data_IF_487215769856
#
_entry.id   IF_487215769856
#
_cell.length_a   1.000
_cell.length_b   1.000
_cell.length_c   1.000
_cell.angle_alpha   90.00
_cell.angle_beta   90.00
_cell.angle_gamma   90.00
#
_symmetry.space_group_name_H-M   'P 1'
#
loop_
_entity.id
_entity.type
_entity.pdbx_description
1 polymer ?
#
# COMPACT_ATOMS: atom_id res chain seq x y z
N UNK A 1 0.95 13.77 3.27
CA UNK A 1 1.50 12.61 3.09
C UNK A 1 2.16 12.41 1.71
N UNK A 2 0.85 11.75 0.75
CA UNK A 2 1.01 11.44 -0.77
C UNK A 2 -0.32 12.74 -1.70
N UNK A 3 0.92 13.03 -2.22
CA UNK A 3 0.26 14.32 -2.96
C UNK A 3 -0.72 14.19 -3.77
N UNK A 4 -1.74 14.47 -4.20
CA UNK A 4 -2.97 14.11 -5.03
C UNK A 4 -2.26 13.73 -6.45
N UNK A 5 -1.01 14.25 -7.22
CA UNK A 5 -1.00 13.63 -8.28
C UNK A 5 -0.20 12.59 -8.13
N UNK A 6 0.67 11.87 -7.09
CA UNK A 6 1.37 10.49 -6.74
C UNK A 6 0.14 9.86 -6.70
N UNK A 7 -0.91 10.14 -5.84
CA UNK A 7 -2.18 8.89 -5.21
C UNK A 7 -2.77 8.61 -6.65
N UNK A 8 -3.06 9.36 -8.06
CA UNK A 8 -3.29 9.24 -9.02
C UNK A 8 -2.74 8.38 -9.85
N UNK A 9 -1.61 8.53 -9.91
CA UNK A 9 -0.06 7.29 -10.50
C UNK A 9 -0.19 6.28 -9.80
N UNK A 10 -0.22 6.24 -9.04
CA UNK A 10 -0.62 4.50 -7.96
C UNK A 10 -1.53 4.03 -8.31
N UNK A 11 -2.99 4.41 -8.41
CA UNK A 11 -3.86 3.81 -8.83
C UNK A 11 -3.95 3.74 -10.41
N UNK A 12 -3.52 4.47 -11.17
CA UNK A 12 -3.53 4.45 -12.93
C UNK A 12 -2.30 2.98 -13.03
N UNK A 13 -1.02 3.03 -12.40
CA UNK A 13 -0.19 2.24 -12.48
C UNK A 13 -0.62 0.86 -11.81
N UNK A 14 -1.70 0.79 -10.92
CA UNK A 14 -2.39 -0.83 -10.20
C UNK A 14 -3.65 -1.10 -10.76
N UNK A 15 -4.58 -0.39 -10.92
CA UNK A 15 -6.24 -0.67 -11.51
C UNK A 15 -6.19 -1.69 -12.71
N UNK A 16 -6.75 -2.62 -12.69
CA UNK A 16 -7.32 -3.64 -13.43
C UNK A 16 -8.02 -3.87 -14.71
N UNK A 17 -9.07 -2.38 -14.68
CA UNK A 17 -9.44 -1.60 -15.36
C UNK A 17 -9.86 -0.18 -15.71
N UNK A 18 -10.21 0.28 -16.57
CA UNK A 18 -10.06 2.15 -16.69
C UNK A 18 -10.91 2.96 -15.57
N UNK A 19 -11.97 2.09 -14.68
CA UNK A 19 -12.78 2.56 -13.78
C UNK A 19 -12.41 2.00 -12.00
N UNK A 20 -11.48 0.79 -12.13
CA UNK A 20 -11.02 0.42 -10.85
C UNK A 20 -10.38 1.35 -10.15
N UNK A 21 -10.65 1.85 -8.80
CA UNK A 21 -9.92 2.75 -8.12
C UNK A 21 -10.27 2.19 -6.81
N UNK A 22 -10.92 1.08 -6.30
CA UNK A 22 -11.24 0.34 -5.18
C UNK A 22 -10.65 -0.68 -4.91
N UNK A 23 -10.41 -1.27 -5.91
CA UNK A 23 -9.66 -3.09 -5.74
C UNK A 23 -8.58 -2.81 -4.86
N UNK A 24 -8.89 -4.25 -4.22
CA UNK A 24 -7.71 -4.77 -3.26
C UNK A 24 -6.37 -4.47 -3.69
N UNK A 25 -5.89 -4.71 -4.88
CA UNK A 25 -4.88 -4.41 -5.40
C UNK A 25 -3.94 -2.88 -5.21
N UNK A 26 -5.38 -2.11 -5.81
CA UNK A 26 -5.01 -0.16 -5.68
C UNK A 26 -5.12 0.00 -4.58
N UNK A 27 -5.86 -0.16 -3.43
CA UNK A 27 -5.88 -0.38 -2.03
C UNK A 27 -4.25 -0.39 -1.50
N UNK A 28 -3.98 -1.86 -1.89
CA UNK A 28 -2.38 -2.26 -1.11
C UNK A 28 -1.51 -1.62 -1.77
N UNK A 29 -1.68 -0.87 -3.23
CA UNK A 29 -0.84 -0.04 -3.69
C UNK A 29 -0.56 1.11 -2.96
N UNK A 30 -1.69 2.12 -2.72
CA UNK A 30 -1.78 3.37 -2.32
C UNK A 30 -1.24 3.34 -0.50
N UNK A 31 -1.52 1.75 -0.02
CA UNK A 31 -0.75 1.69 1.43
C UNK A 31 0.63 1.26 1.34
N UNK A 32 1.35 0.56 0.37
CA UNK A 32 2.50 1.00 0.21
C UNK A 32 2.53 2.18 -0.07
N UNK A 33 2.59 2.61 -0.44
CA UNK A 33 3.32 4.16 -0.82
C UNK A 33 3.29 4.97 0.60
N UNK A 34 2.09 4.77 1.17
CA UNK A 34 2.27 6.09 2.21
C UNK A 34 2.90 5.13 2.96
N UNK A 35 2.91 3.98 3.49
CA UNK A 35 4.29 2.91 4.14
C UNK A 35 5.37 3.71 3.97
N UNK A 36 5.53 3.72 2.82
CA UNK A 36 7.57 4.07 2.06
C UNK A 36 7.67 5.76 2.60
N UNK A 37 6.52 6.19 2.25
CA UNK A 37 6.72 7.83 2.80
C UNK A 37 7.04 7.87 4.33
N UNK A 38 6.24 7.11 5.21
CA UNK A 38 6.26 7.59 6.57
C UNK A 38 8.10 6.69 6.93
N UNK A 39 8.06 5.79 6.69
CA UNK A 39 9.05 5.04 6.98
C UNK A 39 10.46 5.99 6.39
N UNK A 40 10.42 6.61 5.12
CA UNK A 40 11.65 7.65 5.30
C UNK A 40 11.34 8.96 6.12
N UNK A 41 10.18 9.94 6.56
CA UNK A 41 9.49 10.43 7.28
C UNK A 41 10.21 10.16 9.13
N UNK A 42 10.20 9.08 9.10
CA UNK A 42 10.40 8.23 10.65
C UNK A 42 12.22 8.57 10.73
N UNK A 43 13.04 8.10 9.64
CA UNK A 43 14.46 8.21 9.66
C UNK A 43 14.80 9.80 10.19
N UNK A 44 13.92 10.31 9.77
CA UNK A 44 14.22 12.04 10.08
C UNK A 44 13.98 12.43 11.70
N UNK A 45 12.75 11.88 11.64
CA UNK A 45 11.94 12.31 12.85
C UNK A 45 11.75 11.22 13.82
N UNK A 46 12.69 10.51 14.50
CA UNK A 46 12.88 9.40 14.79
C UNK A 46 12.03 9.15 16.53
N UNK A 47 11.48 10.36 16.71
CA UNK A 47 10.69 10.59 18.01
C UNK A 47 8.89 10.50 17.75
N UNK A 48 8.81 11.56 16.63
CA UNK A 48 7.14 11.11 16.33
C UNK A 48 6.39 9.98 16.16
N UNK A 49 5.97 9.60 17.40
CA UNK A 49 5.19 8.45 18.19
C UNK A 49 3.66 8.51 17.32
N UNK A 50 2.91 9.81 17.09
CA UNK A 50 2.31 9.74 16.50
C UNK A 50 2.06 8.75 14.77
N UNK A 51 3.20 9.73 14.06
CA UNK A 51 3.58 9.19 13.03
C UNK A 51 3.89 7.41 13.20
N UNK A 52 4.57 7.31 13.85
CA UNK A 52 4.50 5.79 13.90
C UNK A 52 3.39 4.49 14.53
N UNK A 53 2.80 5.48 15.07
CA UNK A 53 1.38 4.72 15.38
C UNK A 53 0.67 4.63 14.01
N UNK A 54 0.06 5.36 13.41
CA UNK A 54 -0.23 5.85 12.37
C UNK A 54 0.65 4.57 11.11
N UNK A 55 1.80 4.43 11.21
CA UNK A 55 2.08 3.32 10.51
C UNK A 55 1.77 2.12 11.01
N UNK A 56 2.30 1.70 11.60
CA UNK A 56 1.58 0.54 12.55
C UNK A 56 0.37 -0.24 11.89
N UNK A 57 -0.47 0.97 12.02
CA UNK A 57 -2.16 0.79 11.67
C UNK A 57 -2.01 0.61 9.84
N UNK A 58 -1.29 1.06 8.80
CA UNK A 58 -1.36 0.69 7.69
C UNK A 58 -0.68 -0.11 7.15
N UNK A 59 0.14 -0.64 8.01
CA UNK A 59 1.12 -1.98 7.54
C UNK A 59 0.09 -3.26 7.85
N UNK A 60 -0.98 -3.13 9.63
CA UNK A 60 -2.11 -3.96 9.47
C UNK A 60 -2.84 -4.25 8.80
N UNK A 61 -3.04 -2.79 8.29
CA UNK A 61 -4.32 -2.52 7.33
C UNK A 61 -3.92 -3.63 6.25
N UNK A 62 -2.73 -3.25 5.20
CA UNK A 62 -2.11 -3.78 4.41
C UNK A 62 -1.81 -5.32 4.24
N UNK A 63 -1.38 -6.01 5.84
CA UNK A 63 -1.85 -7.53 5.77
C UNK A 63 -3.05 -8.38 5.30
N UNK A 64 -4.14 -7.44 6.09
CA UNK A 64 -5.33 -8.00 5.82
C UNK A 64 -5.65 -8.02 4.39
N UNK A 65 -5.74 -6.96 3.97
CA UNK A 65 -5.50 -6.82 2.80
C UNK A 65 -5.13 -8.09 1.54
N UNK A 66 -3.97 -7.92 2.05
CA UNK A 66 -2.67 -8.99 0.70
C UNK A 66 -3.33 -10.61 1.56
N UNK A 67 -3.96 -10.47 3.07
CA UNK A 67 -4.54 -12.19 3.18
C UNK A 67 -5.88 -12.49 2.71
N UNK A 68 -6.60 -11.37 2.37
CA UNK A 68 -7.95 -11.32 1.47
C UNK A 68 -7.83 -12.00 0.12
N UNK A 69 -6.40 -11.11 -0.54
CA UNK A 69 -5.74 -11.22 -2.08
C UNK A 69 -5.77 -13.03 -2.32
N UNK A 70 -4.68 -12.95 -0.79
CA UNK A 70 -4.49 -14.57 -1.24
C UNK A 70 -5.75 -15.48 -1.21
N UNK A 71 -6.48 -15.80 -0.09
CA UNK A 71 -7.14 -16.28 -0.12
C UNK A 71 -7.97 -16.31 -1.33
N UNK A 72 -8.35 -14.83 -2.03
CA UNK A 72 -9.71 -14.98 -2.98
C UNK A 72 -9.12 -15.21 -4.19
N UNK A 73 -7.60 -14.96 -4.46
CA UNK A 73 -7.46 -15.25 -5.85
C UNK A 73 -5.57 -15.20 -5.82
N UNK A 74 -4.88 -16.23 -5.78
CA UNK A 74 -3.60 -16.45 -5.03
C UNK A 74 -2.72 -15.74 -6.33
N UNK A 75 -2.92 -16.24 -7.61
CA UNK A 75 -2.21 -15.18 -8.75
C UNK A 75 -2.00 -14.01 -8.80
N UNK A 76 -3.40 -13.44 -8.58
CA UNK A 76 -3.73 -11.94 -8.17
C UNK A 76 -2.49 -11.10 -7.06
N UNK A 77 -2.54 -12.33 -5.81
CA UNK A 77 -1.64 -12.20 -4.71
C UNK A 77 0.06 -11.98 -5.00
N UNK A 78 0.02 -13.24 -6.26
CA UNK A 78 1.27 -12.90 -6.25
C UNK A 78 1.75 -11.83 -7.31
N UNK A 79 0.79 -11.53 -8.15
CA UNK A 79 1.32 -10.61 -9.15
C UNK A 79 1.78 -9.13 -8.38
N UNK A 80 0.73 -8.99 -7.46
CA UNK A 80 0.75 -7.60 -6.44
C UNK A 80 2.52 -7.47 -5.93
N UNK A 81 2.31 -8.22 -4.83
CA UNK A 81 3.88 -8.66 -4.27
C UNK A 81 5.12 -8.54 -4.97
N UNK A 82 4.74 -9.25 -6.08
CA UNK A 82 6.33 -9.07 -6.87
C UNK A 82 6.03 -8.06 -7.69
N UNK A 83 5.42 -6.83 -8.14
CA UNK A 83 5.39 -5.73 -8.47
C UNK A 83 5.21 -4.79 -7.47
N UNK A 84 5.04 -4.72 -6.60
CA UNK A 84 5.38 -3.64 -5.39
C UNK A 84 6.32 -3.78 -4.38
N UNK A 85 6.93 -4.99 -4.60
CA UNK A 85 7.98 -5.61 -3.75
C UNK A 85 8.30 -5.91 -2.48
N UNK A 86 6.90 -5.98 -2.11
CA UNK A 86 5.77 -6.88 -0.81
C UNK A 86 6.54 -7.82 -0.60
N UNK A 87 7.36 -7.55 0.42
CA UNK A 87 7.40 -9.06 1.44
C UNK A 87 6.26 -9.22 2.69
N UNK A 88 5.47 -10.52 2.17
CA UNK A 88 4.84 -10.50 3.24
C UNK A 88 4.49 -10.42 4.45
#
# INVERSE_FOLDING_TARGET
MIRKDEKTAVIEANRTHETDTGSPEVQIAILTARINELTEHLKVHKQDNHSRRGLLKMVGKRRKMLDYLMAKDIERYRAVIAKLGIRK
#
